data_IF_513042498028
#
_entry.id   IF_513042498028
#
_cell.length_a   1.000
_cell.length_b   1.000
_cell.length_c   1.000
_cell.angle_alpha   90.00
_cell.angle_beta   90.00
_cell.angle_gamma   90.00
#
_symmetry.space_group_name_H-M   'P 1'
#
loop_
_entity.id
_entity.type
_entity.pdbx_description
1 polymer ?
#
# COMPACT_ATOMS: atom_id res chain seq x y z
N UNK A 1 10.04 12.88 -5.04
CA UNK A 1 11.57 14.10 -4.83
C UNK A 1 12.97 13.64 -5.08
N UNK A 2 13.39 12.66 -5.19
CA UNK A 2 14.60 12.50 -5.37
C UNK A 2 15.10 12.62 -7.34
N UNK A 3 14.39 12.01 -8.01
CA UNK A 3 14.00 12.31 -9.30
C UNK A 3 14.27 13.84 -9.70
N UNK A 4 13.66 14.78 -9.03
CA UNK A 4 13.68 16.30 -9.03
C UNK A 4 14.70 16.81 -9.05
N UNK A 5 15.31 16.71 -7.50
CA UNK A 5 16.62 16.65 -6.95
C UNK A 5 17.80 16.82 -8.45
N UNK A 6 17.73 15.20 -8.86
CA UNK A 6 18.85 14.68 -9.41
C UNK A 6 18.83 15.36 -11.11
N UNK A 7 17.55 15.88 -11.39
CA UNK A 7 16.94 16.35 -12.82
C UNK A 7 17.47 17.42 -12.85
N UNK A 8 17.00 18.45 -11.53
CA UNK A 8 17.31 19.56 -11.57
C UNK A 8 19.07 20.37 -11.27
N UNK A 9 20.14 19.29 -10.74
CA UNK A 9 21.10 19.04 -10.82
C UNK A 9 21.75 18.74 -11.65
N UNK A 10 21.13 18.34 -12.56
CA UNK A 10 21.95 18.20 -14.05
C UNK A 10 22.86 17.11 -13.87
N UNK A 11 22.69 16.25 -12.80
CA UNK A 11 23.63 14.90 -12.73
C UNK A 11 23.99 14.20 -13.51
N UNK A 12 25.20 14.06 -13.84
CA UNK A 12 25.44 12.87 -15.07
C UNK A 12 26.99 12.26 -14.06
N UNK A 13 26.67 10.78 -14.87
CA UNK A 13 27.78 9.95 -13.86
C UNK A 13 28.89 9.65 -14.83
N UNK A 14 30.04 9.30 -14.48
CA UNK A 14 31.45 9.58 -15.70
C UNK A 14 30.65 8.40 -16.65
N UNK A 15 31.19 8.94 -18.13
CA UNK A 15 31.10 8.02 -19.07
C UNK A 15 32.30 7.39 -19.51
N UNK A 16 31.68 6.13 -19.14
CA UNK A 16 32.91 5.00 -18.86
C UNK A 16 33.10 3.81 -20.59
N UNK A 17 33.65 3.16 -20.47
CA UNK A 17 33.22 2.77 -21.70
C UNK A 17 32.08 1.74 -21.70
N UNK A 18 31.74 1.18 -20.24
CA UNK A 18 30.48 0.44 -20.12
C UNK A 18 29.32 1.27 -21.17
N UNK A 19 29.48 2.44 -20.83
CA UNK A 19 28.41 3.72 -21.09
C UNK A 19 28.41 4.12 -22.95
N UNK A 20 29.58 3.89 -22.90
CA UNK A 20 29.82 3.69 -24.73
C UNK A 20 29.41 2.73 -25.23
N UNK A 21 29.65 1.54 -25.18
CA UNK A 21 29.04 0.52 -25.18
C UNK A 21 27.87 -0.02 -25.18
N UNK A 22 26.86 0.45 -24.41
CA UNK A 22 25.27 0.62 -24.46
C UNK A 22 24.93 1.77 -24.96
N UNK A 23 25.31 3.34 -24.93
CA UNK A 23 24.83 3.96 -25.99
C UNK A 23 24.97 3.02 -27.47
N UNK A 24 25.53 2.01 -27.77
CA UNK A 24 25.50 1.89 -28.80
C UNK A 24 24.29 0.32 -29.67
N UNK A 25 24.08 -0.12 -27.89
CA UNK A 25 23.39 -1.34 -28.15
C UNK A 25 21.98 -0.68 -28.18
N UNK A 26 21.82 0.12 -27.20
CA UNK A 26 20.32 0.18 -26.92
C UNK A 26 19.42 1.13 -27.94
N UNK A 27 20.01 1.77 -29.04
CA UNK A 27 19.26 2.12 -29.38
C UNK A 27 19.32 2.07 -31.43
N UNK A 28 17.86 1.96 -31.71
CA UNK A 28 17.97 1.72 -33.27
C UNK A 28 18.80 3.08 -34.29
N UNK A 29 18.95 3.90 -33.99
CA UNK A 29 20.00 5.51 -34.85
C UNK A 29 20.96 5.13 -33.75
N UNK A 30 22.04 6.01 -34.64
CA UNK A 30 23.74 6.15 -33.81
C UNK A 30 23.31 7.19 -32.59
N UNK A 31 23.97 7.11 -31.67
CA UNK A 31 23.24 7.87 -30.51
C UNK A 31 23.55 9.52 -30.58
N UNK A 32 24.44 9.97 -31.58
CA UNK A 32 24.69 11.35 -31.70
C UNK A 32 23.60 11.89 -32.53
N UNK A 33 22.87 10.99 -33.47
CA UNK A 33 21.65 11.68 -34.46
C UNK A 33 20.34 11.61 -33.75
N UNK A 34 20.35 10.95 -32.29
CA UNK A 34 18.87 11.07 -31.88
C UNK A 34 18.31 12.07 -31.34
N UNK A 35 17.05 12.50 -31.79
CA UNK A 35 16.65 14.13 -31.55
C UNK A 35 15.74 13.52 -30.02
N UNK A 36 16.37 14.08 -28.87
CA UNK A 36 16.09 13.84 -27.62
C UNK A 36 15.15 14.79 -27.31
N UNK A 37 14.43 15.85 -27.98
CA UNK A 37 13.21 16.70 -27.77
C UNK A 37 12.05 15.55 -28.32
N UNK A 38 12.70 15.53 -29.44
CA UNK A 38 11.38 14.42 -30.05
C UNK A 38 10.85 13.19 -28.75
N UNK A 39 12.27 12.42 -28.59
CA UNK A 39 12.27 10.92 -27.20
C UNK A 39 11.39 11.03 -25.82
N UNK A 40 11.21 12.91 -25.96
CA UNK A 40 10.15 12.91 -24.78
C UNK A 40 8.63 12.70 -25.00
N UNK A 41 8.11 12.31 -25.30
CA UNK A 41 6.36 12.06 -25.45
C UNK A 41 6.66 10.22 -26.45
N UNK A 42 8.13 9.97 -26.79
CA UNK A 42 7.79 8.71 -27.34
C UNK A 42 7.60 7.53 -26.09
N UNK A 43 6.75 6.78 -26.19
CA UNK A 43 7.11 5.33 -25.62
C UNK A 43 6.08 4.52 -26.06
N UNK A 44 6.80 3.18 -26.06
CA UNK A 44 6.30 2.37 -27.06
C UNK A 44 4.78 1.99 -26.36
N UNK A 45 3.92 1.37 -27.60
CA UNK A 45 1.99 1.10 -27.25
C UNK A 45 2.41 0.30 -26.21
N UNK A 46 3.06 -0.93 -26.22
CA UNK A 46 2.53 -1.78 -25.54
C UNK A 46 3.01 -1.35 -24.21
N UNK A 47 3.64 -0.67 -23.69
CA UNK A 47 3.66 -0.12 -22.09
C UNK A 47 3.11 1.13 -22.14
N UNK A 48 1.92 2.00 -22.90
CA UNK A 48 1.33 2.86 -22.62
C UNK A 48 -0.27 2.37 -22.49
N UNK A 49 0.21 2.21 -21.02
CA UNK A 49 -1.18 1.74 -20.08
C UNK A 49 -2.17 3.28 -19.77
N UNK A 50 -1.45 4.32 -19.31
CA UNK A 50 -2.10 5.28 -18.92
C UNK A 50 -1.68 6.30 -19.59
N UNK A 51 -2.11 6.84 -20.96
CA UNK A 51 -1.58 7.64 -21.80
C UNK A 51 -2.13 9.34 -21.35
N UNK A 52 -1.45 10.15 -21.79
CA UNK A 52 -1.20 11.68 -21.90
C UNK A 52 -2.60 12.63 -22.33
N UNK A 53 -3.17 13.20 -21.42
CA UNK A 53 -4.10 13.75 -22.31
C UNK A 53 -3.60 15.03 -22.54
N UNK A 54 -4.11 15.60 -24.20
CA UNK A 54 -3.07 16.80 -24.89
C UNK A 54 -2.78 17.98 -23.90
N UNK A 55 -3.61 18.13 -22.70
CA UNK A 55 -3.45 19.55 -21.71
C UNK A 55 -2.25 19.15 -21.12
N UNK A 56 -2.08 17.88 -20.60
CA UNK A 56 -0.37 17.56 -19.84
C UNK A 56 0.66 18.13 -20.99
N UNK A 57 0.79 17.26 -22.12
CA UNK A 57 1.71 17.18 -23.48
C UNK A 57 1.77 18.99 -23.40
N UNK A 58 1.00 19.50 -23.30
CA UNK A 58 0.88 21.21 -23.73
C UNK A 58 1.80 21.59 -22.05
N UNK A 59 1.11 21.81 -21.36
CA UNK A 59 1.72 22.22 -19.85
C UNK A 59 3.67 21.51 -19.63
N UNK A 60 3.73 20.08 -20.14
CA UNK A 60 4.99 19.77 -19.98
C UNK A 60 6.05 20.57 -21.14
N UNK A 61 5.38 20.35 -22.22
CA UNK A 61 6.16 21.86 -23.27
C UNK A 61 6.63 22.95 -23.33
N UNK A 62 5.55 23.58 -22.59
CA UNK A 62 5.69 24.83 -21.44
C UNK A 62 6.75 24.87 -21.05
N UNK A 63 6.62 23.67 -19.79
CA UNK A 63 7.60 23.72 -18.33
C UNK A 63 8.85 23.55 -19.21
N UNK A 64 8.94 22.70 -20.32
CA UNK A 64 10.49 22.51 -20.79
C UNK A 64 11.21 23.22 -21.60
N UNK A 65 10.56 24.02 -22.30
CA UNK A 65 10.62 25.08 -23.81
C UNK A 65 11.20 26.23 -23.59
N UNK A 66 9.67 26.56 -22.07
CA UNK A 66 9.40 28.46 -21.50
C UNK A 66 10.35 28.16 -20.20
N UNK A 67 10.30 27.22 -19.49
CA UNK A 67 10.30 27.51 -18.17
C UNK A 67 11.64 27.31 -17.75
N UNK A 68 12.33 25.98 -18.02
CA UNK A 68 13.22 24.91 -18.14
C UNK A 68 14.20 26.31 -18.34
N UNK A 69 14.82 26.93 -20.09
CA UNK A 69 15.81 27.76 -19.79
C UNK A 69 15.63 29.06 -18.98
N UNK A 70 14.49 29.51 -18.92
CA UNK A 70 14.57 30.79 -17.92
C UNK A 70 14.97 30.33 -16.36
N UNK A 71 14.35 29.25 -16.10
CA UNK A 71 15.41 28.49 -14.76
C UNK A 71 16.51 28.48 -14.87
N UNK A 72 17.59 28.45 -15.74
CA UNK A 72 19.05 28.71 -15.71
C UNK A 72 19.91 29.76 -15.74
N UNK A 73 18.75 31.01 -15.96
CA UNK A 73 19.11 32.33 -15.76
C UNK A 73 18.96 33.24 -14.87
N UNK A 74 20.09 34.14 -14.77
CA UNK A 74 19.74 35.15 -13.23
C UNK A 74 18.65 35.62 -13.68
N UNK A 75 18.16 36.36 -13.02
CA UNK A 75 17.96 35.70 -11.48
C UNK A 75 17.11 34.50 -10.88
N UNK A 76 16.48 33.71 -11.91
CA UNK A 76 15.49 32.71 -11.75
C UNK A 76 16.20 31.85 -11.54
N UNK A 77 17.42 31.50 -11.91
CA UNK A 77 18.59 30.34 -11.41
C UNK A 77 18.19 30.34 -9.54
N UNK A 78 18.22 31.02 -8.90
CA UNK A 78 18.01 31.40 -7.26
C UNK A 78 16.93 30.69 -7.35
N UNK A 79 15.58 30.47 -7.87
CA UNK A 79 14.16 29.66 -7.77
C UNK A 79 14.68 28.38 -7.90
N UNK A 80 15.52 27.48 -8.53
CA UNK A 80 16.07 26.14 -9.20
C UNK A 80 17.12 26.05 -7.69
N UNK A 81 17.81 26.87 -6.95
CA UNK A 81 18.57 26.48 -6.24
C UNK A 81 17.94 25.95 -5.14
N UNK A 82 16.65 27.33 -4.95
CA UNK A 82 15.89 26.88 -3.55
C UNK A 82 15.16 25.54 -3.44
N UNK A 83 14.46 25.41 -4.90
CA UNK A 83 13.92 23.91 -5.28
C UNK A 83 14.66 22.83 -4.62
N UNK A 84 15.92 23.19 -4.98
CA UNK A 84 17.22 21.97 -4.67
C UNK A 84 17.36 21.69 -3.25
N UNK A 85 17.39 23.03 -2.44
CA UNK A 85 17.21 23.10 -1.19
C UNK A 85 16.29 22.16 -0.31
N UNK A 86 15.24 22.65 -0.56
CA UNK A 86 13.45 21.91 -0.52
C UNK A 86 14.10 20.45 -0.86
N UNK A 87 13.92 19.88 -2.36
CA UNK A 87 14.02 18.38 -2.77
C UNK A 87 14.97 17.62 -1.90
N UNK A 88 16.07 18.17 -1.42
CA UNK A 88 17.01 17.15 -0.91
C UNK A 88 16.94 17.30 0.73
N UNK A 89 16.14 18.04 0.93
CA UNK A 89 14.98 18.37 2.60
C UNK A 89 14.27 17.67 2.70
N UNK A 90 13.60 16.96 1.52
CA UNK A 90 12.75 15.87 1.57
C UNK A 90 13.38 14.75 1.83
N UNK A 91 14.28 14.63 1.06
CA UNK A 91 15.38 13.47 0.99
C UNK A 91 15.43 13.05 2.32
N UNK A 92 16.22 13.98 3.04
CA UNK A 92 16.92 13.62 4.69
C UNK A 92 15.68 13.30 5.42
N UNK A 93 14.73 14.08 5.32
CA UNK A 93 12.85 13.64 6.26
C UNK A 93 12.73 11.99 6.03
N UNK A 94 12.86 11.59 4.59
CA UNK A 94 12.74 10.42 4.63
C UNK A 94 13.30 9.29 4.92
N UNK A 95 14.71 9.71 4.74
CA UNK A 95 15.74 8.78 5.51
C UNK A 95 15.94 8.82 6.81
N UNK A 96 15.57 10.06 7.37
CA UNK A 96 15.70 10.03 9.22
C UNK A 96 14.11 9.11 9.54
N UNK A 97 13.11 9.13 8.94
CA UNK A 97 11.98 8.28 9.21
C UNK A 97 12.21 7.08 9.65
N UNK A 98 12.40 6.43 8.20
CA UNK A 98 12.32 5.34 7.53
C UNK A 98 13.83 4.52 8.13
N UNK A 99 14.53 5.22 9.19
CA UNK A 99 16.04 4.82 8.87
C UNK A 99 16.99 4.12 8.14
N UNK A 100 16.90 4.95 6.92
CA UNK A 100 17.62 4.78 5.46
C UNK A 100 16.88 3.69 4.56
N UNK A 101 15.87 2.90 4.65
CA UNK A 101 15.06 2.08 4.23
C UNK A 101 14.32 2.75 3.67
N UNK A 102 13.59 3.37 3.38
CA UNK A 102 12.71 4.07 2.76
C UNK A 102 11.51 3.89 2.48
N UNK A 103 10.45 4.25 1.70
CA UNK A 103 9.40 3.96 1.74
C UNK A 103 9.45 2.66 0.34
N UNK A 104 9.97 2.10 -0.16
CA UNK A 104 10.16 1.22 -1.04
C UNK A 104 11.57 1.22 -1.97
N UNK A 105 11.93 0.67 -2.69
CA UNK A 105 13.26 0.16 -3.16
C UNK A 105 13.67 1.02 -4.45
N UNK A 106 12.70 1.54 -5.15
CA UNK A 106 12.77 2.77 -6.44
C UNK A 106 13.47 3.76 -6.06
N UNK A 107 12.35 4.46 -4.79
CA UNK A 107 12.83 5.45 -3.75
C UNK A 107 13.67 5.56 -3.49
N UNK A 108 14.61 4.38 -2.46
CA UNK A 108 15.39 4.14 -1.76
C UNK A 108 16.69 4.21 -2.63
N UNK A 109 16.89 3.34 -3.99
CA UNK A 109 17.67 3.72 -4.43
C UNK A 109 17.89 5.27 -5.36
N UNK A 110 17.36 6.09 -5.39
CA UNK A 110 16.86 7.51 -5.73
C UNK A 110 17.65 8.53 -4.71
N UNK A 111 16.79 7.99 -3.50
CA UNK A 111 17.73 8.65 -2.85
C UNK A 111 19.13 8.06 -2.11
N UNK A 112 19.42 7.38 -2.28
CA UNK A 112 20.97 7.07 -1.72
C UNK A 112 21.80 7.76 -2.65
N UNK A 113 21.50 7.49 -4.12
CA UNK A 113 22.24 8.58 -5.18
C UNK A 113 22.06 9.71 -4.72
N UNK A 114 21.03 10.50 -4.34
CA UNK A 114 21.09 11.75 -4.35
C UNK A 114 21.99 11.97 -3.15
N UNK A 115 21.98 11.16 -1.88
CA UNK A 115 23.24 11.34 -0.78
C UNK A 115 24.31 11.59 -1.31
N UNK A 116 24.56 10.85 -2.34
CA UNK A 116 26.10 10.40 -2.81
C UNK A 116 26.36 11.60 -4.03
N UNK A 117 25.24 12.12 -4.40
CA UNK A 117 25.40 13.60 -5.05
C UNK A 117 25.58 14.46 -4.41
N UNK A 118 25.15 14.72 -2.75
CA UNK A 118 25.35 15.48 -2.19
C UNK A 118 26.98 15.66 -1.27
N UNK A 119 26.93 14.12 -1.05
CA UNK A 119 28.25 14.09 -0.02
C UNK A 119 28.72 12.97 -0.70
N UNK A 120 29.30 12.04 -1.26
CA UNK A 120 29.65 10.90 -1.63
C UNK A 120 30.84 10.15 0.09
N UNK A 121 30.86 11.06 0.82
CA UNK A 121 31.92 10.72 2.15
C UNK A 121 30.64 10.90 3.64
N UNK A 122 29.46 11.46 3.07
CA UNK A 122 28.47 11.16 3.84
C UNK A 122 27.87 10.37 4.79
N UNK A 123 27.89 10.52 6.15
CA UNK A 123 27.51 9.45 7.02
C UNK A 123 25.67 8.43 6.24
N UNK A 124 25.01 9.88 5.73
CA UNK A 124 24.09 9.40 5.36
C UNK A 124 24.09 8.32 3.99
N UNK A 125 25.11 8.61 2.97
CA UNK A 125 25.39 8.01 2.20
C UNK A 125 26.12 6.29 2.43
N UNK A 126 26.57 6.47 3.42
CA UNK A 126 26.88 4.95 4.36
C UNK A 126 26.12 4.18 5.00
N UNK A 127 24.76 5.09 5.81
CA UNK A 127 23.81 4.45 6.20
C UNK A 127 22.68 3.57 5.34
N UNK A 128 22.59 4.20 3.84
CA UNK A 128 22.06 4.12 3.03
C UNK A 128 22.73 2.64 2.44
N UNK A 129 24.17 2.75 2.46
CA UNK A 129 24.93 1.29 2.28
C UNK A 129 24.22 0.25 2.54
N UNK A 130 24.17 0.68 3.94
CA UNK A 130 24.42 -0.26 4.99
C UNK A 130 22.93 -1.50 4.97
N UNK A 131 21.68 -0.56 4.55
CA UNK A 131 20.00 -0.79 4.35
C UNK A 131 20.05 -1.27 3.24
N UNK A 132 20.97 -1.89 2.40
CA UNK A 132 20.63 -2.28 0.55
C UNK A 132 20.30 -3.23 0.82
N UNK A 133 20.97 -4.11 1.69
CA UNK A 133 20.63 -5.95 2.06
C UNK A 133 19.20 -6.06 2.43
N UNK A 134 18.91 -4.90 3.16
CA UNK A 134 17.53 -5.26 3.68
C UNK A 134 16.27 -5.70 2.28
N UNK A 135 16.98 -4.77 0.96
CA UNK A 135 15.65 -5.54 0.31
C UNK A 135 16.03 -6.51 -0.86
N UNK A 136 17.38 -7.41 -0.14
CA UNK A 136 17.32 -8.63 -1.37
C UNK A 136 16.54 -9.86 -0.90
N UNK A 137 16.44 -10.54 -1.83
CA UNK A 137 15.80 -11.61 -1.74
C UNK A 137 16.70 -12.78 -2.76
N UNK A 138 16.98 -13.82 -2.14
CA UNK A 138 17.22 -15.03 -2.73
C UNK A 138 15.71 -16.13 -2.19
N UNK A 139 15.58 -16.26 -3.94
CA UNK A 139 14.14 -17.04 -3.78
C UNK A 139 14.65 -18.70 -5.47
N UNK A 140 14.05 -19.21 -5.23
CA UNK A 140 14.50 -20.38 -6.00
C UNK A 140 15.22 -19.87 -7.65
N UNK A 141 14.70 -18.77 -8.48
CA UNK A 141 15.39 -18.64 -9.09
C UNK A 141 16.13 -17.41 -9.69
N UNK A 142 16.90 -16.78 -8.00
CA UNK A 142 18.31 -16.48 -7.98
C UNK A 142 17.47 -15.19 -6.83
N UNK A 143 18.39 -14.30 -7.16
CA UNK A 143 18.87 -12.87 -6.21
C UNK A 143 17.85 -11.99 -6.79
N UNK A 144 16.72 -11.42 -6.12
CA UNK A 144 15.89 -10.31 -6.48
C UNK A 144 15.78 -8.94 -5.37
N UNK A 145 15.33 -8.17 -5.96
CA UNK A 145 15.29 -6.93 -4.86
C UNK A 145 13.37 -6.51 -4.76
N UNK A 146 12.97 -6.81 -3.13
CA UNK A 146 11.84 -6.53 -2.88
C UNK A 146 11.70 -5.16 -3.25
N UNK A 147 10.18 -4.66 -3.47
CA UNK A 147 10.10 -3.40 -2.97
C UNK A 147 10.09 -2.82 -1.22
N UNK A 148 9.82 -3.56 -0.48
CA UNK A 148 9.90 -3.89 1.16
C UNK A 148 9.32 -5.23 1.49
N UNK A 149 10.00 -5.64 2.49
CA UNK A 149 9.38 -6.66 3.06
C UNK A 149 7.60 -6.66 3.52
N UNK A 150 7.05 -7.62 3.45
CA UNK A 150 5.57 -8.02 3.85
C UNK A 150 5.74 -8.16 5.85
N UNK A 151 6.38 -8.94 6.86
CA UNK A 151 7.04 -9.39 7.50
C UNK A 151 5.63 -9.67 8.70
N UNK A 152 4.89 -7.93 9.18
CA UNK A 152 4.35 -7.88 9.66
C UNK A 152 2.68 -8.05 8.76
N UNK A 153 2.40 -8.03 7.47
CA UNK A 153 1.07 -7.78 7.05
C UNK A 153 1.18 -10.09 6.90
N UNK A 154 1.96 -10.22 6.39
CA UNK A 154 1.80 -11.90 6.32
C UNK A 154 1.77 -12.26 8.34
N UNK A 155 2.59 -11.95 9.26
CA UNK A 155 2.62 -12.16 10.55
C UNK A 155 1.09 -12.33 10.73
N UNK A 156 0.39 -10.94 10.73
CA UNK A 156 -0.40 -10.77 11.27
C UNK A 156 -2.05 -10.98 10.57
N UNK A 157 -2.26 -12.45 9.18
CA UNK A 157 -2.72 -12.92 8.71
C UNK A 157 -2.58 -14.25 9.12
N UNK A 158 -1.41 -14.81 9.10
CA UNK A 158 -0.91 -15.85 9.22
C UNK A 158 -1.36 -16.20 10.82
N UNK A 159 -1.40 -15.67 12.02
CA UNK A 159 -1.62 -15.57 13.27
C UNK A 159 -3.12 -15.45 13.20
N UNK A 160 -4.30 -14.51 12.37
CA UNK A 160 -5.61 -14.51 12.23
C UNK A 160 -5.61 -16.01 12.03
N UNK A 161 -5.30 -16.50 10.86
CA UNK A 161 -5.81 -18.14 10.17
C UNK A 161 -5.82 -19.19 11.49
N UNK A 162 -4.42 -18.94 12.36
CA UNK A 162 -4.18 -19.89 13.00
C UNK A 162 -5.29 -20.11 13.95
N UNK A 163 -5.64 -18.54 14.73
CA UNK A 163 -6.64 -18.61 15.67
C UNK A 163 -7.91 -18.92 15.65
N UNK A 164 -8.01 -18.82 13.80
CA UNK A 164 -9.75 -19.09 13.20
C UNK A 164 -9.78 -20.51 13.18
N UNK A 165 -8.67 -21.32 12.80
CA UNK A 165 -8.64 -22.91 13.36
C UNK A 165 -9.04 -23.54 14.39
N UNK A 166 -8.85 -22.59 15.63
CA UNK A 166 -8.82 -23.33 17.07
C UNK A 166 -7.49 -24.02 17.37
N UNK A 167 -6.32 -23.85 16.57
CA UNK A 167 -5.08 -24.78 16.92
C UNK A 167 -4.44 -24.19 18.01
N UNK A 168 -5.00 -22.90 18.91
CA UNK A 168 -4.00 -22.42 19.65
C UNK A 168 -3.23 -23.05 20.99
N UNK A 169 -3.78 -24.42 21.14
CA UNK A 169 -2.25 -25.11 22.03
C UNK A 169 -1.46 -25.92 21.25
N UNK A 170 -1.73 -26.26 20.08
CA UNK A 170 -1.33 -26.84 18.95
C UNK A 170 0.34 -25.98 18.80
N UNK A 171 -0.29 -24.52 19.05
CA UNK A 171 0.85 -23.58 18.23
C UNK A 171 1.26 -22.87 19.30
N UNK A 172 0.99 -23.13 20.21
CA UNK A 172 1.64 -22.32 21.42
C UNK A 172 3.27 -21.82 21.43
N UNK A 173 3.97 -22.00 21.47
CA UNK A 173 5.48 -21.66 21.14
C UNK A 173 5.65 -20.70 20.08
N UNK A 174 4.64 -21.16 18.81
CA UNK A 174 4.80 -20.27 17.70
C UNK A 174 3.99 -18.88 18.11
N UNK A 175 2.94 -19.02 18.52
CA UNK A 175 2.07 -17.75 18.91
C UNK A 175 2.86 -17.19 19.65
N UNK A 176 3.76 -17.31 20.69
CA UNK A 176 4.41 -16.77 21.88
C UNK A 176 5.21 -15.86 20.86
N UNK A 177 6.35 -16.56 20.05
CA UNK A 177 6.72 -15.85 19.27
C UNK A 177 6.76 -14.23 18.38
N UNK A 178 4.93 -15.17 17.34
CA UNK A 178 4.55 -14.12 17.07
C UNK A 178 3.66 -13.18 17.96
N UNK A 179 3.47 -13.24 19.39
CA UNK A 179 3.35 -12.12 20.20
C UNK A 179 4.27 -11.49 20.69
N UNK A 180 5.81 -11.90 20.53
CA UNK A 180 6.79 -10.76 20.74
C UNK A 180 7.07 -10.51 19.30
N UNK A 181 7.29 -10.85 18.31
CA UNK A 181 6.97 -10.11 17.30
C UNK A 181 6.04 -8.68 16.76
N UNK A 182 4.95 -8.83 17.33
CA UNK A 182 3.73 -8.06 16.94
C UNK A 182 4.17 -7.02 18.01
N UNK A 183 4.62 -7.15 18.88
CA UNK A 183 5.36 -6.14 20.42
C UNK A 183 6.36 -5.27 19.74
N UNK A 184 7.10 -5.90 18.79
CA UNK A 184 8.49 -5.74 18.72
C UNK A 184 8.34 -4.53 17.64
N UNK A 185 7.10 -4.89 16.72
CA UNK A 185 7.12 -4.29 15.01
C UNK A 185 5.90 -3.34 15.02
N UNK A 186 5.47 -2.62 16.37
CA UNK A 186 4.62 -1.65 16.51
C UNK A 186 5.63 -0.59 16.92
N UNK A 187 5.17 1.14 16.11
CA UNK A 187 6.14 1.88 15.96
C UNK A 187 5.83 2.75 17.32
N UNK A 188 6.94 2.55 18.23
CA UNK A 188 7.40 3.04 19.82
C UNK A 188 7.49 4.71 19.59
N UNK A 189 8.47 5.20 19.21
CA UNK A 189 8.98 6.24 18.86
C UNK A 189 8.91 6.94 18.14
N UNK A 190 8.87 8.63 18.31
CA UNK A 190 9.22 9.51 17.26
C UNK A 190 9.98 9.55 16.61
N UNK A 191 10.28 9.29 15.14
CA UNK A 191 11.85 9.44 14.85
C UNK A 191 12.00 10.68 14.21
N UNK A 192 11.47 11.60 14.08
CA UNK A 192 11.04 13.20 13.75
C UNK A 192 9.75 13.56 14.51
N UNK A 193 9.73 15.21 13.75
CA UNK A 193 8.91 16.11 14.42
C UNK A 193 6.85 15.25 14.01
N UNK A 194 7.46 14.44 13.37
CA UNK A 194 5.90 13.98 12.73
C UNK A 194 4.96 13.08 13.87
N UNK A 195 4.07 13.45 13.84
CA UNK A 195 3.45 12.48 15.80
C UNK A 195 2.78 11.50 14.97
N UNK A 196 2.59 11.18 13.79
CA UNK A 196 1.59 10.27 13.35
C UNK A 196 1.27 8.97 12.82
N UNK A 197 2.72 8.59 13.30
CA UNK A 197 2.80 6.97 12.86
C UNK A 197 3.13 6.45 14.47
N UNK A 198 2.89 6.75 15.64
CA UNK A 198 3.49 6.48 16.74
C UNK A 198 2.02 5.74 17.31
N UNK A 199 2.17 3.98 17.71
CA UNK A 199 1.26 3.15 17.62
C UNK A 199 0.94 2.35 16.71
N UNK A 200 1.68 2.90 15.15
CA UNK A 200 1.44 2.40 13.82
C UNK A 200 1.86 1.03 13.72
N UNK A 201 1.01 -0.26 13.15
CA UNK A 201 1.95 -1.30 12.61
C UNK A 201 2.44 -0.81 10.78
N UNK A 202 3.94 -1.44 10.06
CA UNK A 202 3.81 -1.04 8.89
C UNK A 202 3.67 -2.36 7.78
N UNK A 203 3.79 -2.04 7.10
CA UNK A 203 3.87 -3.60 6.02
C UNK A 203 4.89 -4.38 6.44
N UNK A 204 5.87 -3.84 6.87
CA UNK A 204 6.79 -4.75 6.93
C UNK A 204 7.26 -4.95 8.01
N UNK A 205 8.42 -3.85 8.97
CA UNK A 205 9.36 -3.72 10.18
C UNK A 205 9.40 -2.71 10.63
N UNK A 206 9.13 -2.30 11.97
CA UNK A 206 9.25 -0.81 12.77
C UNK A 206 10.22 -0.07 12.42
N UNK A 207 11.39 -0.65 11.43
CA UNK A 207 12.30 0.76 11.31
C UNK A 207 12.06 0.99 10.02
N UNK A 208 10.35 0.38 9.38
CA UNK A 208 10.06 1.12 7.78
C UNK A 208 9.82 2.54 7.95
N UNK A 209 8.89 2.80 9.63
CA UNK A 209 8.48 3.52 9.93
C UNK A 209 7.02 4.14 9.67
N UNK A 210 6.72 3.96 8.07
CA UNK A 210 5.88 4.67 7.51
C UNK A 210 4.38 3.91 8.29
N UNK A 211 3.56 4.28 8.38
CA UNK A 211 2.07 3.98 8.96
C UNK A 211 1.42 3.07 7.87
N UNK A 212 0.67 2.44 7.90
CA UNK A 212 -0.22 1.77 7.20
C UNK A 212 -1.67 1.83 7.81
N UNK A 213 -2.48 2.06 7.29
CA UNK A 213 -4.04 2.34 8.18
C UNK A 213 -4.49 0.66 8.47
N UNK A 214 -4.39 -0.27 7.08
CA UNK A 214 -4.77 -1.87 7.05
C UNK A 214 -3.91 -2.51 7.72
N UNK A 215 -2.29 -2.13 7.94
CA UNK A 215 -1.45 -3.00 8.90
C UNK A 215 -1.73 -2.11 10.45
N UNK A 216 -1.95 -1.38 10.61
CA UNK A 216 -2.22 -0.77 12.09
C UNK A 216 -3.69 -1.61 12.73
N UNK A 217 -4.77 -1.98 11.94
CA UNK A 217 -5.71 -2.29 11.84
C UNK A 217 -5.66 -3.79 12.31
N UNK A 218 -5.06 -4.18 11.34
CA UNK A 218 -5.05 -5.78 11.72
C UNK A 218 -3.56 -6.29 12.90
N UNK A 219 -2.61 -4.65 12.65
CA UNK A 219 -1.58 -5.17 13.97
C UNK A 219 -2.82 -4.83 14.98
N UNK A 220 -3.77 -3.89 15.39
CA UNK A 220 -4.00 -3.52 16.53
C UNK A 220 -5.23 -5.29 16.61
N UNK A 221 -5.54 -5.65 15.76
CA UNK A 221 -6.59 -6.93 15.45
C UNK A 221 -6.19 -8.23 16.59
N UNK A 222 -4.86 -8.47 15.96
CA UNK A 222 -4.22 -9.72 16.37
C UNK A 222 -3.60 -9.27 18.13
N UNK A 223 -2.84 -8.20 18.38
CA UNK A 223 -2.98 -7.84 19.75
C UNK A 223 -3.93 -7.59 20.76
N UNK A 224 -4.65 -7.32 19.88
CA UNK A 224 -5.81 -7.43 21.02
C UNK A 224 -6.16 -8.89 21.12
N UNK A 225 -6.67 -9.86 20.17
CA UNK A 225 -6.53 -11.45 20.50
C UNK A 225 -5.45 -11.77 20.94
N UNK A 226 -4.09 -11.44 21.36
CA UNK A 226 -3.21 -12.16 22.10
C UNK A 226 -3.15 -11.39 23.71
N UNK A 227 -3.85 -10.09 23.69
CA UNK A 227 -4.37 -9.77 24.76
C UNK A 227 -5.56 -10.68 25.66
N UNK A 228 -5.79 -11.22 25.05
CA UNK A 228 -7.03 -11.97 25.74
C UNK A 228 -6.85 -13.83 25.87
N UNK A 229 -5.26 -14.18 25.45
CA UNK A 229 -4.96 -15.68 25.99
C UNK A 229 -4.12 -15.46 27.01
N UNK A 230 -4.38 -16.51 27.45
CA UNK A 230 -3.34 -17.05 28.53
C UNK A 230 -1.78 -16.39 28.46
N UNK A 231 -1.26 -16.11 29.60
CA UNK A 231 0.21 -15.53 29.35
C UNK A 231 0.96 -17.02 29.38
N UNK A 232 0.32 -18.08 30.08
CA UNK A 232 1.14 -19.09 29.94
C UNK A 232 1.61 -19.77 28.94
N UNK A 233 0.69 -19.64 27.83
CA UNK A 233 0.85 -19.97 26.55
C UNK A 233 1.79 -18.82 25.35
N UNK A 234 1.01 -17.48 25.90
CA UNK A 234 1.33 -16.66 24.66
C UNK A 234 2.65 -15.31 25.23
N UNK A 235 2.73 -15.30 26.69
CA UNK A 235 3.28 -14.30 27.47
C UNK A 235 2.24 -13.11 27.35
N UNK A 236 3.17 -11.90 28.54
CA UNK A 236 2.54 -11.10 28.52
C UNK A 236 2.05 -9.88 27.50
N UNK A 237 1.11 -9.40 27.87
CA UNK A 237 0.33 -8.74 27.20
C UNK A 237 0.82 -7.45 26.82
N UNK A 238 0.63 -6.72 25.65
CA UNK A 238 0.97 -5.75 25.58
C UNK A 238 0.64 -4.03 26.50
N UNK A 239 0.94 -3.48 26.88
CA UNK A 239 0.28 -1.79 27.97
C UNK A 239 -1.28 -1.60 27.03
N UNK A 240 -2.04 -1.14 27.78
CA UNK A 240 -3.08 -1.20 27.31
C UNK A 240 -2.92 0.70 26.18
N UNK A 241 -2.46 1.43 26.72
CA UNK A 241 -1.87 2.95 26.13
C UNK A 241 -1.24 2.15 24.77
N UNK A 242 -0.76 1.40 24.35
CA UNK A 242 -0.24 1.07 23.30
C UNK A 242 -1.33 0.92 21.95
N UNK A 243 -2.86 0.31 22.60
CA UNK A 243 -3.60 0.02 21.34
C UNK A 243 -4.59 1.22 21.26
N UNK A 244 -4.50 2.30 22.36
CA UNK A 244 -5.10 3.52 22.15
C UNK A 244 -4.24 4.30 21.38
N UNK A 245 -2.95 4.44 21.43
CA UNK A 245 -1.83 4.69 19.67
C UNK A 245 -2.27 4.31 18.69
N UNK A 246 -2.42 2.95 18.85
CA UNK A 246 -3.22 2.23 17.24
C UNK A 246 -4.62 3.17 16.94
N UNK A 247 -5.32 2.95 17.57
CA UNK A 247 -6.69 3.74 17.65
C UNK A 247 -6.65 5.31 17.22
N UNK A 248 -5.73 5.53 17.92
CA UNK A 248 -5.17 7.30 17.49
C UNK A 248 -5.16 7.38 15.56
N UNK A 249 -4.14 6.59 15.53
CA UNK A 249 -3.55 6.58 13.86
C UNK A 249 -4.88 5.67 13.42
N UNK A 250 -5.22 5.04 13.32
CA UNK A 250 -6.32 4.67 12.42
C UNK A 250 -7.73 5.72 12.53
N UNK A 251 -7.89 6.15 13.39
CA UNK A 251 -8.82 7.94 13.42
C UNK A 251 -8.39 8.61 12.79
N UNK A 252 -6.85 8.68 12.76
CA UNK A 252 -6.71 10.13 12.20
C UNK A 252 -6.69 10.04 10.61
N UNK A 253 -6.29 8.60 9.98
CA UNK A 253 -6.35 8.55 8.56
C UNK A 253 -8.00 8.42 7.86
N UNK A 254 -9.38 8.60 8.77
CA UNK A 254 -9.77 8.59 8.37
C UNK A 254 -10.98 10.02 7.11
N UNK A 255 -10.55 9.70 5.73
CA UNK A 255 -11.74 10.77 5.22
C UNK A 255 -13.18 11.13 5.13
N UNK A 256 -13.24 12.42 5.07
CA UNK A 256 -14.39 12.97 5.21
C UNK A 256 -15.41 12.22 4.45
N UNK A 257 -15.75 11.56 3.12
CA UNK A 257 -16.80 10.60 2.64
C UNK A 257 -16.65 9.37 3.74
N UNK A 258 -15.86 8.96 4.79
CA UNK A 258 -15.74 7.76 5.56
C UNK A 258 -14.73 6.14 5.64
N UNK A 259 -14.31 6.24 4.14
CA UNK A 259 -13.22 5.88 3.73
C UNK A 259 -11.74 5.67 4.11
N UNK A 260 -11.03 4.97 4.09
CA UNK A 260 -9.42 5.25 4.50
C UNK A 260 -9.06 4.67 3.42
N UNK A 261 -7.87 5.79 3.55
CA UNK A 261 -6.50 5.36 2.78
C UNK A 261 -5.85 4.66 3.37
N UNK A 262 -4.68 4.10 2.67
CA UNK A 262 -3.44 3.25 2.96
C UNK A 262 -2.75 4.40 3.86
N UNK A 263 -1.53 4.98 3.63
CA UNK A 263 -0.91 5.69 3.90
C UNK A 263 -1.19 7.11 4.88
N UNK A 264 -1.81 7.87 4.39
CA UNK A 264 -1.93 9.43 4.52
C UNK A 264 -3.50 9.80 4.48
N UNK A 265 -4.33 11.33 4.89
CA UNK A 265 -5.59 11.49 4.90
C UNK A 265 -5.35 11.89 3.24
N UNK A 266 -6.47 11.83 2.57
CA UNK A 266 -6.91 12.34 0.91
C UNK A 266 -6.27 13.82 1.31
N UNK A 267 -5.42 14.23 0.83
CA UNK A 267 -5.60 15.74 0.46
C UNK A 267 -5.23 16.64 -0.70
N UNK A 268 -5.43 15.55 -1.97
CA UNK A 268 -5.76 16.16 -3.25
C UNK A 268 -6.90 15.80 -4.09
N UNK A 269 -7.22 16.22 -5.06
CA UNK A 269 -8.59 15.71 -5.84
C UNK A 269 -8.25 15.19 -7.28
N UNK A 270 -9.26 13.91 -7.00
CA UNK A 270 -9.03 13.37 -8.60
C UNK A 270 -8.41 13.78 -9.73
N UNK A 271 -9.00 14.74 -9.98
CA UNK A 271 -8.30 15.62 -10.78
C UNK A 271 -7.21 15.67 -11.30
N UNK A 272 -6.63 15.26 -10.42
CA UNK A 272 -5.01 16.03 -10.55
C UNK A 272 -4.42 14.76 -11.69
N UNK A 273 -4.96 13.58 -11.43
CA UNK A 273 -4.65 12.27 -12.02
C UNK A 273 -4.39 12.94 -13.29
N UNK A 274 -5.23 13.75 -14.05
CA UNK A 274 -4.83 14.10 -15.46
C UNK A 274 -3.64 14.23 -15.78
N UNK A 275 -2.89 14.65 -14.47
CA UNK A 275 -1.65 15.15 -15.15
C UNK A 275 -0.34 14.02 -13.99
N UNK A 276 -0.99 12.99 -14.44
CA UNK A 276 -0.06 12.18 -13.86
C UNK A 276 1.20 11.44 -14.68
N UNK A 277 2.46 11.44 -14.32
CA UNK A 277 3.29 11.57 -15.38
C UNK A 277 3.78 10.19 -15.16
N UNK A 278 3.46 9.29 -14.44
CA UNK A 278 3.68 7.43 -15.39
C UNK A 278 2.74 6.93 -15.62
N UNK A 279 3.23 6.64 -17.20
CA UNK A 279 2.77 6.01 -18.65
C UNK A 279 2.14 4.29 -18.39
N UNK A 280 2.41 4.13 -17.60
CA UNK A 280 2.34 2.73 -17.08
C UNK A 280 1.83 2.46 -15.75
N UNK A 281 1.51 2.90 -15.08
CA UNK A 281 0.86 2.95 -13.71
C UNK A 281 -0.63 4.03 -13.44
N UNK A 282 -1.74 3.62 -13.16
CA UNK A 282 -3.28 4.43 -13.03
C UNK A 282 -3.15 4.99 -11.57
N UNK A 283 -3.88 6.19 -11.29
CA UNK A 283 -3.71 6.19 -9.93
C UNK A 283 -2.86 6.56 -9.18
N UNK A 284 -1.43 6.68 -9.47
CA UNK A 284 -0.27 7.03 -8.60
C UNK A 284 -0.43 8.52 -7.77
N UNK A 285 -0.41 9.39 -8.32
CA UNK A 285 -0.39 10.39 -7.71
C UNK A 285 -1.01 11.14 -6.88
N UNK A 286 -2.19 10.47 -6.33
CA UNK A 286 -3.07 11.31 -4.77
C UNK A 286 -3.34 9.95 -4.57
N UNK A 287 -3.04 10.17 -3.12
CA UNK A 287 -3.86 9.23 -2.05
C UNK A 287 -5.56 8.88 -2.03
N UNK A 288 -5.78 7.78 -1.56
CA UNK A 288 -7.41 7.42 -2.19
C UNK A 288 -7.80 6.53 -0.93
N UNK A 289 -9.14 6.51 -0.92
CA UNK A 289 -9.48 5.54 -0.03
C UNK A 289 -9.95 4.49 -0.66
N UNK A 290 -9.68 2.83 0.19
CA UNK A 290 -9.82 1.87 -0.36
C UNK A 290 -10.79 1.04 0.49
N UNK A 291 -11.50 0.04 0.04
CA UNK A 291 -12.32 -0.90 0.44
C UNK A 291 -11.80 -2.05 1.81
N UNK A 292 -10.68 -2.12 1.25
CA UNK A 292 -9.32 -3.12 1.90
C UNK A 292 -9.50 -2.13 3.04
N UNK A 293 -8.28 -1.37 3.33
CA UNK A 293 -8.24 -0.28 4.27
C UNK A 293 -9.42 -0.15 5.42
N UNK A 294 -10.26 -0.05 4.60
CA UNK A 294 -11.69 0.64 4.84
C UNK A 294 -12.27 -0.67 5.89
N UNK A 295 -12.32 -1.53 5.36
CA UNK A 295 -12.48 -2.96 6.30
C UNK A 295 -11.82 -3.45 7.24
N UNK A 296 -10.43 -3.34 6.69
CA UNK A 296 -9.59 -3.53 8.33
C UNK A 296 -9.44 -2.37 9.31
N UNK A 297 -10.05 -1.08 8.92
CA UNK A 297 -9.70 -0.35 9.90
C UNK A 297 -11.50 -0.37 10.99
N UNK A 298 -12.74 -0.65 9.86
CA UNK A 298 -13.69 -1.20 10.45
C UNK A 298 -13.69 -2.24 11.65
N UNK A 299 -13.15 -3.93 11.37
CA UNK A 299 -12.61 -4.64 12.21
C UNK A 299 -11.96 -4.54 13.60
N UNK A 300 -10.93 -4.16 13.39
CA UNK A 300 -10.01 -3.30 14.11
C UNK A 300 -10.55 -2.60 15.26
N UNK A 301 -10.90 -1.48 14.81
CA UNK A 301 -12.11 -0.53 15.98
C UNK A 301 -13.60 -1.39 16.36
N UNK A 302 -14.04 -2.08 15.71
CA UNK A 302 -14.87 -3.15 16.55
C UNK A 302 -14.72 -3.76 17.29
N UNK A 303 -13.72 -4.19 17.36
CA UNK A 303 -12.94 -5.36 18.12
C UNK A 303 -13.05 -4.79 19.00
N UNK A 304 -11.87 -3.49 19.10
CA UNK A 304 -11.26 -2.34 20.10
C UNK A 304 -12.13 -1.98 21.34
N UNK A 305 -13.86 -1.60 20.36
CA UNK A 305 -14.51 -1.10 20.97
C UNK A 305 -15.35 -2.27 21.87
N UNK A 306 -15.06 -3.34 21.79
CA UNK A 306 -15.79 -4.82 22.11
C UNK A 306 -15.27 -4.75 23.90
N UNK A 307 -13.66 -4.60 23.38
CA UNK A 307 -12.99 -4.91 24.60
C UNK A 307 -12.56 -3.74 25.22
N UNK A 308 -12.87 -2.30 24.85
CA UNK A 308 -12.56 -1.16 25.90
C UNK A 308 -13.74 -0.49 25.23
N UNK A 309 -14.88 -0.60 25.83
CA UNK A 309 -15.90 0.21 25.05
C UNK A 309 -16.20 1.30 25.82
N UNK A 310 -15.57 2.43 26.80
CA UNK A 310 -15.65 3.55 27.28
C UNK A 310 -14.58 4.25 26.62
N UNK A 311 -13.43 3.71 25.87
CA UNK A 311 -12.32 4.83 25.23
C UNK A 311 -13.28 5.32 24.21
N UNK A 312 -12.74 6.61 23.64
CA UNK A 312 -13.24 7.22 22.56
C UNK A 312 -14.42 6.54 21.95
N UNK A 313 -15.79 6.42 22.61
CA UNK A 313 -16.64 5.22 22.01
C UNK A 313 -17.50 5.85 20.83
N UNK A 314 -18.26 7.14 20.93
CA UNK A 314 -18.49 8.36 20.33
C UNK A 314 -17.85 8.34 18.84
N UNK A 315 -16.59 8.86 18.81
CA UNK A 315 -15.60 9.08 17.35
C UNK A 315 -15.64 7.66 17.06
N UNK A 316 -15.05 6.41 17.95
CA UNK A 316 -15.35 4.73 17.30
C UNK A 316 -16.36 4.57 16.38
N UNK A 317 -18.38 4.66 17.18
CA UNK A 317 -19.33 4.71 16.46
C UNK A 317 -19.54 5.39 15.17
N UNK A 318 -19.22 6.49 15.39
CA UNK A 318 -19.46 7.51 14.31
C UNK A 318 -18.15 6.95 13.07
N UNK A 319 -17.07 6.66 12.80
CA UNK A 319 -16.52 6.32 12.03
C UNK A 319 -16.60 5.10 11.71
N UNK A 320 -17.31 4.07 12.28
CA UNK A 320 -17.49 2.81 11.81
C UNK A 320 -18.59 3.05 11.03
N UNK A 321 -19.65 3.69 11.60
CA UNK A 321 -21.10 4.24 10.79
C UNK A 321 -20.55 4.14 9.29
N UNK A 322 -19.41 5.37 9.12
CA UNK A 322 -19.76 6.43 8.05
C UNK A 322 -18.61 5.67 7.02
N UNK A 323 -17.65 4.32 7.65
CA UNK A 323 -16.85 3.86 7.27
C UNK A 323 -17.64 2.16 6.52
N UNK A 324 -18.81 2.14 6.69
CA UNK A 324 -19.93 1.05 6.58
C UNK A 324 -20.67 1.61 5.38
N UNK A 325 -20.94 2.68 5.80
CA UNK A 325 -21.79 3.60 4.17
C UNK A 325 -21.07 3.60 3.27
N UNK A 326 -19.65 3.57 3.40
CA UNK A 326 -18.72 4.08 2.46
C UNK A 326 -18.28 2.69 1.46
N UNK A 327 -18.31 1.33 2.64
CA UNK A 327 -18.04 0.22 1.60
C UNK A 327 -19.28 -0.17 1.04
N UNK A 328 -21.05 0.41 1.38
CA UNK A 328 -22.17 0.08 0.46
C UNK A 328 -21.71 1.39 -0.78
N UNK A 329 -21.23 2.43 -0.38
CA UNK A 329 -21.94 3.17 -1.54
C UNK A 329 -20.50 2.54 -2.59
N UNK A 330 -19.26 2.04 -2.76
CA UNK A 330 -18.76 2.08 -3.68
C UNK A 330 -18.68 0.61 -4.46
N UNK A 331 -19.66 -0.52 -3.67
CA UNK A 331 -20.41 -1.47 -4.15
C UNK A 331 -20.65 -1.50 -5.92
N UNK A 332 -20.36 -2.27 -6.59
CA UNK A 332 -20.39 -2.31 -8.10
C UNK A 332 -21.97 -2.71 -7.97
N UNK A 333 -22.59 -2.50 -9.32
CA UNK A 333 -23.88 -3.13 -9.81
C UNK A 333 -23.99 -4.37 -9.62
N UNK A 334 -22.46 -5.37 -10.01
CA UNK A 334 -22.88 -6.76 -9.81
C UNK A 334 -23.26 -7.01 -8.64
N UNK A 335 -22.61 -6.64 -7.51
CA UNK A 335 -22.34 -6.81 -6.10
C UNK A 335 -21.06 -7.25 -5.94
N UNK A 336 -20.41 -6.75 -6.70
CA UNK A 336 -18.75 -7.11 -5.98
C UNK A 336 -18.27 -5.90 -5.85
N UNK A 337 -16.65 -6.44 -5.31
CA UNK A 337 -16.00 -4.37 -4.85
C UNK A 337 -14.48 -4.84 -5.77
N UNK A 338 -14.10 -3.68 -6.42
CA UNK A 338 -12.80 -3.82 -6.81
C UNK A 338 -11.49 -3.59 -5.88
N UNK A 339 -11.28 -4.96 -5.84
CA UNK A 339 -9.65 -4.76 -5.45
C UNK A 339 -8.38 -3.66 -5.98
N UNK A 340 -7.70 -2.97 -4.69
CA UNK A 340 -6.63 -2.67 -5.60
C UNK A 340 -5.30 -2.71 -4.92
N UNK A 341 -5.36 -3.81 -3.75
CA UNK A 341 -4.02 -4.36 -3.22
C UNK A 341 -3.53 -5.61 -3.67
N UNK A 342 -4.52 -6.71 -4.30
CA UNK A 342 -4.93 -7.47 -4.23
C UNK A 342 -5.72 -8.07 -6.01
N UNK A 343 -5.66 -9.24 -6.45
CA UNK A 343 -6.27 -9.47 -7.41
C UNK A 343 -7.85 -10.25 -7.19
N UNK A 344 -8.64 -9.92 -8.20
CA UNK A 344 -9.29 -7.82 -7.68
C UNK A 344 -10.79 -8.04 -7.60
N UNK A 345 -11.69 -9.18 -7.64
CA UNK A 345 -13.18 -9.07 -7.27
C UNK A 345 -13.06 -9.74 -6.40
N UNK A 346 -12.71 -11.09 -6.37
CA UNK A 346 -12.77 -12.03 -5.20
C UNK A 346 -11.97 -11.44 -3.87
N UNK A 347 -10.79 -10.57 -4.04
CA UNK A 347 -10.02 -9.68 -3.09
C UNK A 347 -10.72 -8.41 -2.14
N UNK A 348 -11.24 -8.06 -3.24
CA UNK A 348 -12.16 -6.99 -2.89
C UNK A 348 -13.51 -7.30 -2.28
N UNK A 349 -14.02 -8.10 -2.66
CA UNK A 349 -15.44 -8.52 -2.22
C UNK A 349 -15.18 -9.19 -0.89
N UNK A 350 -14.21 -10.14 -0.40
CA UNK A 350 -13.83 -10.70 0.72
C UNK A 350 -13.80 -9.64 2.03
N UNK A 351 -12.36 -8.58 1.96
CA UNK A 351 -12.88 -7.05 2.61
C UNK A 351 -13.68 -6.69 2.60
N UNK A 352 -14.56 -6.18 1.44
CA UNK A 352 -16.00 -5.74 2.14
C UNK A 352 -16.61 -6.93 2.65
N UNK A 353 -16.98 -7.65 2.49
CA UNK A 353 -17.75 -8.67 3.23
C UNK A 353 -17.49 -8.46 4.95
N UNK A 354 -15.95 -9.10 5.03
CA UNK A 354 -15.69 -8.98 6.15
C UNK A 354 -16.26 -7.39 6.82
N UNK A 355 -15.80 -6.47 6.39
CA UNK A 355 -16.01 -5.41 7.46
C UNK A 355 -17.58 -5.38 7.88
N UNK A 356 -18.23 -5.23 6.62
CA UNK A 356 -19.67 -5.40 6.93
C UNK A 356 -20.12 -6.75 8.35
N UNK A 357 -19.92 -7.69 7.82
CA UNK A 357 -19.82 -8.84 9.18
C UNK A 357 -19.50 -8.06 10.70
N UNK A 358 -18.27 -7.50 10.55
CA UNK A 358 -17.56 -7.56 11.95
C UNK A 358 -18.91 -6.48 12.02
N UNK A 359 -19.42 -6.19 12.05
CA UNK A 359 -20.94 -4.96 12.14
C UNK A 359 -21.93 -5.43 12.17
N UNK A 360 -21.99 -7.03 12.51
CA UNK A 360 -23.41 -7.57 12.63
C UNK A 360 -24.70 -7.59 11.50
N UNK A 361 -24.03 -7.20 9.95
CA UNK A 361 -24.24 -7.60 8.49
C UNK A 361 -24.64 -8.69 8.25
N UNK A 362 -25.20 -9.27 7.67
CA UNK A 362 -25.21 -10.84 7.00
C UNK A 362 -26.37 -10.42 5.72
N UNK A 363 -26.45 -11.94 5.31
CA UNK A 363 -27.00 -12.33 4.39
C UNK A 363 -28.59 -11.76 4.57
N UNK A 364 -29.49 -12.39 5.49
CA UNK A 364 -30.93 -12.02 6.26
C UNK A 364 -30.64 -10.44 6.13
N UNK A 365 -29.99 -9.44 6.83
CA UNK A 365 -30.13 -8.24 6.60
C UNK A 365 -29.57 -7.34 5.85
N UNK A 366 -28.47 -7.79 4.97
CA UNK A 366 -27.98 -6.46 3.97
C UNK A 366 -27.95 -7.37 2.67
N UNK A 367 -28.68 -5.84 1.73
CA UNK A 367 -29.12 -6.23 1.04
C UNK A 367 -27.43 -6.55 -0.11
N UNK A 368 -26.37 -5.90 0.03
CA UNK A 368 -25.09 -5.37 -0.24
C UNK A 368 -24.43 -6.96 -0.66
N UNK A 369 -24.57 -7.66 1.20
CA UNK A 369 -24.09 -8.94 0.85
C UNK A 369 -24.79 -10.24 0.47
N UNK A 370 -25.97 -10.41 -0.04
CA UNK A 370 -26.80 -11.12 -1.24
C UNK A 370 -26.43 -10.87 -2.32
N UNK A 371 -26.66 -9.49 -2.80
CA UNK A 371 -25.56 -9.25 -4.08
C UNK A 371 -24.10 -9.71 -4.06
N UNK A 372 -23.23 -9.44 -3.14
CA UNK A 372 -21.95 -10.20 -2.88
C UNK A 372 -21.53 -12.07 -3.32
N UNK A 373 -22.69 -12.44 -2.31
CA UNK A 373 -22.56 -13.49 -2.36
C UNK A 373 -23.22 -14.32 -3.94
N UNK A 374 -24.44 -13.80 -4.65
CA UNK A 374 -24.77 -13.81 -6.01
C UNK A 374 -23.67 -13.82 -6.77
N UNK A 375 -22.73 -12.55 -6.67
CA UNK A 375 -21.75 -12.54 -7.64
C UNK A 375 -20.69 -13.40 -7.39
N UNK A 376 -20.44 -14.21 -6.10
CA UNK A 376 -19.28 -15.15 -6.17
C UNK A 376 -19.54 -16.47 -6.70
N UNK A 377 -21.22 -16.78 -6.40
CA UNK A 377 -21.77 -17.78 -6.74
C UNK A 377 -21.90 -18.06 -8.26
N UNK A 378 -21.80 -17.01 -8.95
CA UNK A 378 -22.26 -16.78 -10.45
C UNK A 378 -20.58 -16.97 -10.79
N UNK A 379 -19.11 -16.93 -10.42
CA UNK A 379 -18.49 -16.85 -11.26
C UNK A 379 -17.57 -18.43 -10.42
N UNK A 380 -18.12 -18.83 -9.37
CA UNK A 380 -18.19 -20.56 -9.56
C UNK A 380 -17.97 -21.46 -10.51
N UNK A 381 -16.22 -22.12 -10.46
CA UNK A 381 -16.21 -22.97 -11.48
C UNK A 381 -16.52 -24.06 -11.00
N UNK A 382 -16.68 -25.17 -12.47
CA UNK A 382 -17.20 -26.75 -11.90
C UNK A 382 -16.88 -27.27 -10.97
N UNK A 383 -15.19 -27.41 -10.50
CA UNK A 383 -14.87 -28.09 -9.76
C UNK A 383 -14.75 -27.34 -8.28
N UNK A 384 -15.16 -26.10 -8.18
CA UNK A 384 -16.14 -25.52 -6.95
C UNK A 384 -15.05 -24.54 -6.63
N UNK A 385 -14.10 -24.29 -6.89
CA UNK A 385 -12.86 -23.51 -6.85
C UNK A 385 -13.52 -21.64 -7.37
N UNK A 386 -12.34 -20.97 -7.39
CA UNK A 386 -12.74 -19.73 -8.10
C UNK A 386 -10.87 -19.20 -8.81
N UNK A 387 -11.16 -18.64 -9.69
CA UNK A 387 -9.93 -18.38 -10.57
C UNK A 387 -10.34 -17.21 -11.59
N UNK A 388 -9.21 -16.72 -11.20
CA UNK A 388 -9.12 -14.79 -11.32
C UNK A 388 -7.69 -14.12 -11.90
N UNK A 389 -8.10 -14.02 -13.15
CA UNK A 389 -6.34 -13.43 -13.71
C UNK A 389 -6.23 -12.10 -13.84
N UNK A 390 -4.58 -11.86 -13.71
CA UNK A 390 -4.68 -10.13 -13.28
C UNK A 390 -5.30 -9.24 -14.18
N UNK A 391 -5.10 -9.61 -15.19
CA UNK A 391 -6.45 -9.09 -16.61
C UNK A 391 -7.41 -8.55 -15.51
N UNK A 392 -7.81 -8.90 -14.65
CA UNK A 392 -9.21 -8.42 -14.32
C UNK A 392 -8.91 -7.03 -13.68
N UNK A 393 -7.66 -6.83 -13.13
CA UNK A 393 -7.18 -5.03 -12.51
C UNK A 393 -7.02 -4.59 -13.52
N UNK A 394 -6.19 -4.43 -14.59
CA UNK A 394 -6.23 -3.99 -15.73
C UNK A 394 -7.35 -3.59 -16.49
N UNK A 395 -8.45 -5.04 -16.92
CA UNK A 395 -9.33 -4.38 -17.86
C UNK A 395 -10.33 -3.97 -17.68
N UNK A 396 -10.67 -4.10 -15.92
CA UNK A 396 -11.53 -3.39 -14.42
C UNK A 396 -13.07 -4.38 -14.87
N UNK A 397 -12.52 -5.73 -15.15
CA UNK A 397 -13.74 -6.64 -15.49
C UNK A 397 -12.94 -8.11 -15.12
N UNK A 398 -14.13 -8.87 -14.61
CA UNK A 398 -13.70 -10.25 -13.99
C UNK A 398 -13.25 -11.06 -15.17
N UNK A 399 -12.26 -11.69 -14.93
CA UNK A 399 -11.31 -11.69 -16.38
C UNK A 399 -10.98 -13.63 -15.85
N UNK A 400 -11.52 -15.10 -16.09
CA UNK A 400 -10.97 -15.94 -15.48
C UNK A 400 -9.56 -15.91 -16.06
N UNK A 401 -8.91 -17.21 -15.45
CA UNK A 401 -7.09 -17.76 -15.44
C UNK A 401 -7.91 -18.67 -16.73
N UNK A 402 -6.63 -17.91 -17.47
CA UNK A 402 -6.85 -19.21 -18.65
C UNK A 402 -6.99 -20.54 -18.68
N UNK A 403 -7.82 -21.29 -19.49
CA UNK A 403 -8.70 -22.71 -19.20
C UNK A 403 -9.25 -22.66 -17.85
N UNK A 404 -9.93 -21.97 -17.87
CA UNK A 404 -10.41 -21.73 -16.06
C UNK A 404 -10.04 -22.61 -14.84
N UNK A 405 -9.20 -22.06 -14.51
CA UNK A 405 -8.39 -22.68 -13.39
C UNK A 405 -8.43 -21.93 -12.74
N UNK A 406 -8.82 -22.90 -11.23
CA UNK A 406 -8.72 -22.39 -10.22
C UNK A 406 -7.39 -21.57 -9.72
N UNK A 407 -7.32 -21.04 -8.36
CA UNK A 407 -6.41 -20.55 -7.53
C UNK A 407 -6.75 -20.71 -6.75
N UNK A 408 -5.43 -21.49 -5.57
CA UNK A 408 -6.06 -21.28 -4.32
C UNK A 408 -6.73 -20.14 -3.07
N UNK A 409 -5.67 -19.54 -3.65
CA UNK A 409 -5.65 -17.99 -2.60
C UNK A 409 -6.94 -17.40 -3.34
N UNK A 410 -7.63 -17.36 -4.34
CA UNK A 410 -9.41 -16.71 -5.08
C UNK A 410 -10.23 -17.29 -4.23
N UNK A 411 -9.79 -18.78 -4.40
CA UNK A 411 -10.72 -20.14 -3.38
C UNK A 411 -11.03 -19.45 -2.18
N UNK A 412 -9.98 -19.80 -1.89
CA UNK A 412 -10.07 -18.77 0.05
C UNK A 412 -10.63 -17.98 0.23
N UNK A 413 -10.92 -16.82 -0.54
CA UNK A 413 -11.39 -15.54 -0.35
C UNK A 413 -12.50 -15.75 -0.80
N UNK A 414 -12.96 -16.32 -2.01
CA UNK A 414 -14.40 -16.37 -2.25
C UNK A 414 -15.22 -17.22 -0.90
N UNK A 415 -14.83 -18.41 -0.60
CA UNK A 415 -15.22 -19.02 0.52
C UNK A 415 -15.51 -18.08 1.90
N UNK A 416 -14.37 -17.38 2.33
CA UNK A 416 -14.77 -16.90 3.47
C UNK A 416 -15.40 -15.66 3.37
N UNK A 417 -15.87 -15.06 2.46
CA UNK A 417 -16.94 -14.20 2.23
C UNK A 417 -18.04 -14.68 2.28
N UNK A 418 -18.39 -16.01 1.51
CA UNK A 418 -19.61 -16.77 1.25
C UNK A 418 -20.07 -17.27 2.81
N UNK A 419 -19.13 -17.90 3.78
CA UNK A 419 -19.02 -18.32 5.33
C UNK A 419 -19.48 -16.46 6.20
N UNK A 420 -18.38 -15.59 5.94
CA UNK A 420 -19.08 -14.56 6.81
C UNK A 420 -19.99 -13.67 6.56
N UNK A 421 -20.52 -13.69 5.33
CA UNK A 421 -21.89 -12.98 4.59
C UNK A 421 -23.31 -14.30 5.42
N UNK A 422 -22.45 -15.43 5.91
CA UNK A 422 -23.89 -16.58 6.55
C UNK A 422 -24.80 -16.78 5.29
N UNK A 423 -24.08 -16.96 3.67
CA UNK A 423 -24.90 -17.29 3.11
C UNK A 423 -25.53 -18.69 3.53
N UNK A 424 -24.99 -19.49 3.92
CA UNK A 424 -25.72 -20.70 5.08
C UNK A 424 -27.13 -20.69 5.06
N UNK A 425 -27.50 -19.41 5.46
CA UNK A 425 -28.68 -19.16 5.92
C UNK A 425 -29.97 -19.30 4.67
N UNK A 426 -29.40 -19.43 3.36
CA UNK A 426 -30.38 -19.31 2.08
C UNK A 426 -30.91 -20.26 2.50
N UNK A 427 -30.20 -21.60 2.62
CA UNK A 427 -30.40 -23.12 2.58
C UNK A 427 -31.94 -23.08 3.42
N UNK A 428 -31.93 -22.40 4.23
CA UNK A 428 -33.02 -22.79 5.69
C UNK A 428 -34.66 -22.14 5.43
N UNK A 429 -34.89 -22.24 4.59
CA UNK A 429 -36.10 -21.37 3.45
C UNK A 429 -36.12 -22.27 3.51
#
# INVERSE_FOLDING_TARGET
MPMSYLYGKRFVGPITGLVQSLRQELYNEPYHQINWNNARSTVAKEDLYYPHPLVQDMLWGVLHHVAEPILTCWPFSMLREKALKAAIGHVRYEDENSQYLCIGSVEKVLCLIARWVEDPNSEAYKRHLARLPDNYWVAEDGLKIQSFGCQMWDAGFAIQAILSCNLNEEFGPTLRKSHDFVKASQVTSRLCTDTFSKGAWTFSMQDHGWQVSDCTAEGLKVAILFSQMSPDLVGEKMETERFYDAVNVILSLQSSNGGFPAWEPQRAYRWLEKFNPTEFFEDTLIEREYVECTSSAVQGLALFRKFYPKHRRTEIDSSISKAIQYIEDVQEPDGSWYGHWGICYTYGTWFAVGGLAACGRNYRNCPALRKACDFLLSKQLPNGGWGESYLSSQNKVWTNIEGNRENLVQTAWALLSLIDAGQEFRFQQ
#
